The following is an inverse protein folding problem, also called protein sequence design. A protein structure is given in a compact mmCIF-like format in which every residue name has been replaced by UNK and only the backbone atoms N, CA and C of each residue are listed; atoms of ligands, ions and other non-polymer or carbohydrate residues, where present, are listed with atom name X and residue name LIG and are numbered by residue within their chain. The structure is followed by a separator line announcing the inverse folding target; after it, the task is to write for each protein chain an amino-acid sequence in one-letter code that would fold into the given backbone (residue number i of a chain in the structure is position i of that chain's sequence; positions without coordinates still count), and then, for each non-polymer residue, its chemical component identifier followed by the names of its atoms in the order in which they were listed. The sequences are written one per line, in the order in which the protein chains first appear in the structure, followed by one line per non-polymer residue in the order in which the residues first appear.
data_IF_490702529814
#
_entry.id   IF_490702529814
#
_cell.length_a   1.000
_cell.length_b   1.000
_cell.length_c   1.000
_cell.angle_alpha   90.00
_cell.angle_beta   90.00
_cell.angle_gamma   90.00
#
_symmetry.space_group_name_H-M   'P 1'
#
loop_
_entity.id
_entity.type
_entity.pdbx_description
1 polymer ?
#
# COMPACT_ATOMS: atom_id res chain seq x y z
N UNK A 1 40.74 50.71 -18.33
CA UNK A 1 40.30 50.52 -16.73
C UNK A 1 38.68 50.54 -16.95
N UNK A 2 38.04 51.11 -17.87
CA UNK A 2 36.56 51.24 -17.93
C UNK A 2 36.12 50.39 -18.40
N UNK A 3 36.56 49.61 -19.52
CA UNK A 3 36.48 48.28 -20.18
C UNK A 3 36.06 46.99 -19.47
N UNK A 4 36.68 47.03 -18.25
CA UNK A 4 36.49 45.82 -17.30
C UNK A 4 34.99 46.07 -16.13
N UNK A 5 34.76 47.05 -15.83
CA UNK A 5 33.50 46.94 -15.10
C UNK A 5 32.49 46.97 -15.98
N UNK A 6 32.64 47.04 -17.31
CA UNK A 6 31.24 46.98 -18.30
C UNK A 6 30.89 45.19 -18.46
N UNK A 7 32.20 44.76 -18.32
CA UNK A 7 32.17 43.31 -18.13
C UNK A 7 31.52 42.25 -17.38
N UNK A 8 32.08 43.19 -15.69
CA UNK A 8 31.75 42.44 -14.72
C UNK A 8 30.37 42.97 -13.96
N UNK A 9 30.03 44.29 -14.88
CA UNK A 9 28.52 43.79 -14.68
C UNK A 9 27.37 42.96 -15.41
N UNK A 10 27.71 43.29 -16.45
CA UNK A 10 27.12 42.28 -17.62
C UNK A 10 27.25 40.99 -17.17
N UNK A 11 28.33 40.42 -16.39
CA UNK A 11 28.56 38.72 -16.08
C UNK A 11 28.03 38.47 -14.67
N UNK A 12 27.12 40.00 -13.94
CA UNK A 12 26.53 39.53 -12.70
C UNK A 12 24.78 39.61 -13.35
N UNK A 13 24.32 40.00 -14.11
CA UNK A 13 23.22 40.46 -14.52
C UNK A 13 22.93 38.41 -15.09
N UNK A 14 23.77 37.79 -16.03
CA UNK A 14 23.80 36.39 -16.67
C UNK A 14 23.87 35.53 -15.64
N UNK A 15 24.70 35.49 -14.40
CA UNK A 15 24.47 34.95 -13.52
C UNK A 15 23.43 35.02 -12.77
N UNK A 16 22.68 36.44 -12.16
CA UNK A 16 21.23 36.49 -11.81
C UNK A 16 20.06 36.03 -12.83
N UNK A 17 20.45 36.25 -14.00
CA UNK A 17 19.38 35.37 -14.99
C UNK A 17 19.85 33.98 -14.94
N UNK A 18 20.44 33.24 -15.01
CA UNK A 18 20.79 31.76 -15.06
C UNK A 18 20.31 31.12 -13.72
N UNK A 19 20.58 32.05 -12.49
CA UNK A 19 19.74 31.37 -11.56
C UNK A 19 18.35 31.05 -11.05
N UNK A 20 18.05 32.04 -12.04
CA UNK A 20 16.27 32.63 -12.29
C UNK A 20 15.81 31.27 -13.10
N UNK A 21 16.30 30.96 -14.08
CA UNK A 21 15.93 29.97 -15.32
C UNK A 21 16.03 28.59 -14.82
N UNK A 22 17.57 28.66 -13.89
CA UNK A 22 17.54 27.38 -13.01
C UNK A 22 16.29 26.78 -11.95
N UNK A 23 15.91 27.96 -11.20
CA UNK A 23 14.46 27.85 -10.45
C UNK A 23 13.27 27.29 -11.14
N UNK A 24 13.06 27.97 -12.36
CA UNK A 24 12.12 27.97 -13.05
C UNK A 24 11.95 26.54 -13.55
N UNK A 25 13.13 26.16 -14.21
CA UNK A 25 12.96 24.72 -14.62
C UNK A 25 12.91 23.56 -13.64
N UNK A 26 13.70 23.87 -12.58
CA UNK A 26 13.17 23.20 -11.09
C UNK A 26 12.19 22.86 -10.48
N UNK A 27 11.51 24.25 -10.63
CA UNK A 27 9.91 24.57 -10.54
C UNK A 27 8.68 23.70 -11.44
N UNK A 28 9.20 23.76 -13.11
CA UNK A 28 8.49 23.03 -13.91
C UNK A 28 8.53 21.33 -13.72
N UNK A 29 9.79 21.13 -13.69
CA UNK A 29 10.00 19.71 -13.01
C UNK A 29 9.16 18.88 -12.12
N UNK A 30 9.20 19.74 -10.81
CA UNK A 30 8.40 19.24 -9.82
C UNK A 30 7.08 19.46 -9.81
N UNK A 31 6.52 20.30 -11.06
CA UNK A 31 5.00 20.77 -11.40
C UNK A 31 4.45 19.81 -12.18
N UNK A 32 5.63 19.09 -12.93
CA UNK A 32 5.09 17.78 -13.92
C UNK A 32 5.27 17.04 -13.57
N UNK A 33 5.47 16.49 -11.79
CA UNK A 33 5.11 15.62 -11.50
C UNK A 33 4.24 15.28 -10.47
N UNK A 34 3.37 16.65 -9.63
CA UNK A 34 2.76 17.20 -9.23
C UNK A 34 1.52 16.27 -9.39
N UNK A 35 0.31 16.47 -10.70
CA UNK A 35 -0.59 15.60 -10.65
C UNK A 35 -0.52 13.78 -9.93
N UNK A 36 0.80 13.41 -10.53
CA UNK A 36 0.83 11.97 -10.25
C UNK A 36 1.12 11.54 -8.67
N UNK A 37 1.99 12.34 -8.09
CA UNK A 37 1.73 12.17 -6.69
C UNK A 37 0.49 13.38 -5.72
N UNK A 38 -0.89 13.73 -6.61
CA UNK A 38 -1.96 13.79 -6.30
C UNK A 38 -2.79 12.57 -6.09
N UNK A 39 -2.66 12.17 -7.39
CA UNK A 39 -3.43 10.88 -7.59
C UNK A 39 -3.17 9.87 -6.60
N UNK A 40 -1.32 9.59 -6.73
CA UNK A 40 -1.48 8.82 -5.48
C UNK A 40 -1.90 8.88 -3.99
N UNK A 41 -1.15 10.29 -3.71
CA UNK A 41 -2.42 10.33 -2.74
C UNK A 41 -3.54 10.35 -2.23
N UNK A 42 -4.69 10.41 -3.07
CA UNK A 42 -5.94 10.36 -3.27
C UNK A 42 -6.52 8.58 -3.03
N UNK A 43 -5.66 7.94 -3.70
CA UNK A 43 -5.32 6.74 -3.35
C UNK A 43 -5.52 6.07 -2.19
N UNK A 44 -4.17 6.37 -1.73
CA UNK A 44 -3.71 6.60 -0.55
C UNK A 44 -4.89 6.65 0.84
N UNK A 45 -5.42 8.08 0.50
CA UNK A 45 -6.08 8.24 1.10
C UNK A 45 -7.75 7.50 1.47
N UNK A 46 -7.73 7.01 0.34
CA UNK A 46 -9.30 5.84 -0.11
C UNK A 46 -9.25 4.59 0.03
N UNK A 47 -8.33 4.03 0.32
CA UNK A 47 -7.27 2.75 0.86
C UNK A 47 -7.21 3.05 2.29
N UNK A 48 -7.01 3.93 3.30
CA UNK A 48 -6.87 4.14 4.18
C UNK A 48 -8.51 4.07 5.18
N UNK A 49 -9.20 4.67 4.41
CA UNK A 49 -10.52 4.87 4.40
C UNK A 49 -11.33 3.80 4.65
N UNK A 50 -11.60 2.95 3.35
CA UNK A 50 -11.87 1.76 2.93
C UNK A 50 -11.67 0.67 3.82
N UNK A 51 -9.87 0.77 4.51
CA UNK A 51 -9.34 -0.24 5.50
C UNK A 51 -10.34 0.32 7.29
N UNK A 52 -10.38 1.35 7.12
CA UNK A 52 -11.05 1.86 8.83
C UNK A 52 -12.57 1.35 8.95
N UNK A 53 -12.97 1.74 7.33
CA UNK A 53 -14.86 0.88 7.31
C UNK A 53 -14.30 -0.56 7.89
N UNK A 54 -13.41 -1.01 6.91
CA UNK A 54 -13.74 -2.98 7.07
C UNK A 54 -13.18 -2.84 8.80
N UNK A 55 -12.44 -2.05 9.19
CA UNK A 55 -11.79 -2.49 10.60
C UNK A 55 -12.97 -2.15 11.34
N UNK A 56 -13.89 -1.31 11.23
CA UNK A 56 -15.19 -0.84 11.77
C UNK A 56 -16.42 -2.09 11.76
N UNK A 57 -16.46 -2.19 10.51
CA UNK A 57 -17.39 -3.26 10.21
C UNK A 57 -17.10 -4.84 10.82
N UNK A 58 -15.71 -4.79 10.99
CA UNK A 58 -15.18 -6.07 11.52
C UNK A 58 -15.31 -5.62 12.83
N UNK A 59 -15.03 -4.62 13.53
CA UNK A 59 -15.58 -4.61 14.77
C UNK A 59 -16.91 -5.06 15.68
N UNK A 60 -18.00 -4.55 14.52
CA UNK A 60 -19.43 -4.12 14.63
C UNK A 60 -19.56 -5.66 15.17
N UNK A 61 -19.21 -6.49 13.78
CA UNK A 61 -19.85 -7.82 13.50
C UNK A 61 -19.24 -8.75 15.16
N UNK A 62 -17.84 -8.31 15.13
CA UNK A 62 -17.46 -8.95 16.06
C UNK A 62 -18.64 -8.54 17.63
N UNK A 63 -18.26 -7.73 17.50
CA UNK A 63 -19.24 -6.95 19.11
C UNK A 63 -21.54 -7.63 18.36
N UNK A 64 -21.39 -7.42 17.79
CA UNK A 64 -22.88 -8.45 17.21
C UNK A 64 -22.87 -9.91 17.66
N UNK A 65 -21.57 -10.66 17.03
CA UNK A 65 -21.81 -12.08 17.66
C UNK A 65 -21.52 -12.01 19.26
N UNK A 66 -20.69 -11.20 19.94
CA UNK A 66 -20.56 -11.38 21.66
C UNK A 66 -21.90 -11.18 22.19
N UNK A 67 -22.69 -10.21 21.58
CA UNK A 67 -23.58 -9.46 22.12
C UNK A 67 -24.96 -10.62 21.83
N UNK A 68 -24.97 -11.34 20.86
CA UNK A 68 -26.08 -12.83 20.52
C UNK A 68 -25.84 -13.65 21.98
N UNK A 69 -24.10 -14.21 22.30
CA UNK A 69 -23.94 -14.98 23.19
C UNK A 69 -23.83 -14.89 24.50
N UNK A 70 -23.79 -13.41 24.67
CA UNK A 70 -23.85 -12.90 26.09
C UNK A 70 -25.71 -12.31 26.41
N UNK A 71 -26.50 -11.99 24.90
CA UNK A 71 -27.66 -11.70 25.50
C UNK A 71 -27.36 -9.96 25.29
N UNK A 72 -28.80 -9.34 24.58
CA UNK A 72 -28.62 -7.48 24.80
C UNK A 72 -28.69 -6.51 25.68
N UNK A 73 -28.56 -7.48 26.86
CA UNK A 73 -28.24 -7.11 28.34
C UNK A 73 -27.15 -6.77 28.66
N UNK A 74 -26.25 -7.05 28.59
CA UNK A 74 -24.85 -6.64 28.42
C UNK A 74 -24.05 -5.64 28.17
N UNK A 75 -23.90 -5.18 29.01
CA UNK A 75 -22.66 -3.70 28.86
C UNK A 75 -21.86 -3.85 28.20
N UNK A 76 -21.36 -3.26 26.82
CA UNK A 76 -19.79 -3.52 26.39
C UNK A 76 -18.82 -3.11 26.85
N UNK A 77 -18.95 -2.15 28.08
CA UNK A 77 -17.69 -2.13 28.72
C UNK A 77 -17.21 -3.15 29.85
N UNK A 78 -18.43 -4.02 30.18
CA UNK A 78 -18.29 -5.14 31.03
C UNK A 78 -17.49 -5.92 30.92
N UNK A 79 -16.33 -6.51 31.52
CA UNK A 79 -14.81 -7.67 31.42
C UNK A 79 -15.06 -8.75 30.88
N UNK A 80 -16.68 -9.42 31.29
CA UNK A 80 -16.50 -10.48 30.34
C UNK A 80 -16.92 -10.52 29.08
N UNK A 81 -17.66 -9.41 28.34
CA UNK A 81 -17.68 -8.68 27.43
C UNK A 81 -16.55 -8.46 26.28
N UNK A 82 -15.66 -7.91 27.00
CA UNK A 82 -13.97 -7.69 26.46
C UNK A 82 -13.42 -9.20 26.47
N UNK A 83 -13.37 -9.81 27.39
CA UNK A 83 -12.98 -10.88 27.24
C UNK A 83 -13.24 -12.11 26.21
N UNK A 84 -14.60 -12.15 26.18
CA UNK A 84 -15.80 -12.38 24.57
C UNK A 84 -14.85 -12.45 23.50
N UNK A 85 -14.77 -11.17 23.18
CA UNK A 85 -14.22 -10.34 21.68
C UNK A 85 -12.97 -10.51 21.55
N UNK A 86 -12.01 -10.92 22.95
CA UNK A 86 -10.55 -10.99 22.81
C UNK A 86 -10.16 -12.41 22.34
N UNK A 87 -11.38 -13.39 22.99
CA UNK A 87 -10.85 -14.55 22.77
C UNK A 87 -11.53 -15.02 21.45
N UNK A 88 -12.69 -14.29 20.74
CA UNK A 88 -13.09 -14.15 19.20
C UNK A 88 -12.14 -13.81 18.15
N UNK A 89 -11.46 -12.51 18.64
CA UNK A 89 -10.33 -11.91 17.90
C UNK A 89 -9.09 -12.70 17.31
N UNK A 90 -8.56 -13.43 18.73
CA UNK A 90 -7.62 -14.47 19.03
C UNK A 90 -7.76 -15.70 18.11
N UNK A 91 -9.51 -16.37 18.11
CA UNK A 91 -9.63 -17.50 16.80
C UNK A 91 -10.43 -16.97 15.52
N UNK A 92 -10.35 -15.49 15.26
CA UNK A 92 -10.18 -15.43 14.09
C UNK A 92 -8.83 -15.30 13.58
N UNK A 93 -8.19 -14.28 14.12
CA UNK A 93 -6.28 -13.95 13.93
C UNK A 93 -5.95 -15.45 13.70
N UNK A 94 -6.40 -16.68 14.34
CA UNK A 94 -5.62 -18.10 14.65
C UNK A 94 -5.96 -18.95 12.67
N UNK A 95 -7.26 -18.74 12.47
CA UNK A 95 -8.06 -19.16 11.24
C UNK A 95 -7.22 -18.60 10.18
N UNK A 96 -7.46 -17.09 10.12
CA UNK A 96 -6.64 -16.22 9.52
C UNK A 96 -5.19 -16.67 8.98
N UNK A 97 -4.16 -16.88 9.80
CA UNK A 97 -3.22 -17.43 9.94
C UNK A 97 -2.75 -18.82 9.15
N UNK A 98 -3.69 -19.54 9.70
CA UNK A 98 -3.23 -20.85 8.99
C UNK A 98 -4.17 -21.25 7.57
N UNK A 99 -4.93 -20.45 7.15
CA UNK A 99 -5.79 -19.99 6.24
C UNK A 99 -4.28 -19.69 5.04
N UNK A 100 -4.00 -17.98 5.42
CA UNK A 100 -2.70 -17.50 4.85
C UNK A 100 -1.66 -19.04 4.16
N UNK A 101 -1.46 -19.41 5.39
CA UNK A 101 -0.09 -20.40 5.50
C UNK A 101 -0.56 -21.79 4.62
N UNK A 102 -1.99 -22.34 4.25
CA UNK A 102 -2.60 -23.63 3.28
C UNK A 102 -2.24 -22.85 2.29
N UNK A 103 -2.65 -21.62 1.93
CA UNK A 103 -2.60 -21.05 0.67
C UNK A 103 -1.58 -20.57 -0.03
N UNK A 104 -0.59 -20.57 1.03
CA UNK A 104 0.84 -20.30 0.76
C UNK A 104 1.67 -21.38 0.17
N UNK A 105 1.35 -22.87 0.96
CA UNK A 105 1.89 -24.31 0.67
C UNK A 105 1.27 -24.88 -0.50
N UNK A 106 -0.02 -24.65 -0.64
CA UNK A 106 -1.04 -24.57 -1.99
C UNK A 106 -0.24 -24.21 -3.57
N UNK A 107 0.01 -23.08 -3.13
CA UNK A 107 0.43 -22.33 -4.22
C UNK A 107 1.85 -22.43 -4.41
N UNK A 108 2.83 -22.95 -3.89
CA UNK A 108 3.89 -23.60 -3.80
C UNK A 108 4.02 -24.74 -4.39
N UNK A 109 3.09 -25.68 -3.64
CA UNK A 109 2.89 -26.87 -4.37
C UNK A 109 2.04 -26.60 -5.80
N UNK A 110 1.90 -26.10 -6.54
CA UNK A 110 0.93 -25.86 -7.78
C UNK A 110 2.29 -24.95 -8.38
N UNK A 111 3.04 -24.33 -8.00
CA UNK A 111 4.15 -23.83 -9.03
C UNK A 111 5.07 -25.04 -8.66
N UNK A 112 5.71 -25.73 -8.21
CA UNK A 112 6.08 -27.27 -8.28
C UNK A 112 5.49 -28.30 -9.26
N UNK A 113 3.98 -28.45 -8.98
CA UNK A 113 3.53 -29.20 -10.11
C UNK A 113 3.40 -28.46 -11.49
N UNK A 114 3.26 -27.28 -11.71
CA UNK A 114 3.40 -26.40 -12.75
C UNK A 114 4.79 -26.57 -13.52
N UNK A 115 5.73 -26.61 -12.80
CA UNK A 115 7.60 -26.61 -13.01
C UNK A 115 7.78 -28.07 -13.47
N UNK A 116 7.05 -29.01 -12.94
CA UNK A 116 7.04 -30.48 -13.40
C UNK A 116 6.79 -31.00 -14.70
N UNK A 117 5.49 -29.74 -14.51
CA UNK A 117 4.86 -29.99 -16.11
C UNK A 117 5.56 -29.53 -17.09
N UNK A 118 6.35 -28.82 -16.41
CA UNK A 118 7.01 -27.69 -17.99
C UNK A 118 8.20 -28.34 -18.48
N UNK A 119 8.54 -29.48 -17.57
CA UNK A 119 10.00 -30.24 -17.86
C UNK A 119 9.91 -31.82 -18.23
N UNK A 120 8.19 -32.30 -18.28
CA UNK A 120 7.83 -33.55 -18.35
C UNK A 120 7.51 -33.75 -20.05
N UNK A 121 7.63 -32.14 -20.46
CA UNK A 121 6.98 -32.18 -22.19
C UNK A 121 7.84 -32.83 -22.90
N UNK A 122 7.41 -33.98 -23.73
CA UNK A 122 8.17 -34.71 -24.59
C UNK A 122 8.67 -33.91 -25.71
N UNK A 123 10.10 -33.67 -25.86
CA UNK A 123 10.67 -33.09 -27.10
C UNK A 123 10.08 -34.02 -27.95
N UNK A 124 8.95 -33.71 -28.41
CA UNK A 124 8.69 -34.33 -29.94
C UNK A 124 9.13 -33.37 -30.86
N UNK A 125 10.39 -33.90 -31.33
CA UNK A 125 11.56 -33.12 -32.52
C UNK A 125 10.34 -33.34 -34.00
N UNK A 126 10.25 -32.36 -34.45
CA UNK A 126 9.90 -32.50 -36.10
C UNK A 126 11.27 -32.37 -36.89
N UNK A 127 11.42 -33.88 -37.41
CA UNK A 127 12.44 -34.45 -38.53
C UNK A 127 11.87 -33.60 -39.80
N UNK A 128 12.88 -32.76 -40.24
CA UNK A 128 13.00 -32.49 -42.20
C UNK A 128 14.13 -32.73 -42.33
#
# INVERSE_FOLDING_TARGET
MQDQEHQDGATSWRAGRLGEQAKRQLIAERMAKMPQMIENWRRQQQERREKEQADKERRARLQAEAQERLGYHVDPRSARFQELLQDLEKQQRKRLKEEKQRQKKEARAAALAAAAAQDSAPSVAPSS
#
